data_IF_500141758060
#
_entry.id   IF_500141758060
#
_cell.length_a   1.000
_cell.length_b   1.000
_cell.length_c   1.000
_cell.angle_alpha   90.00
_cell.angle_beta   90.00
_cell.angle_gamma   90.00
#
_symmetry.space_group_name_H-M   'P 1'
#
loop_
_entity.id
_entity.type
_entity.pdbx_description
1 polymer ?
#
# COMPACT_ATOMS: atom_id res chain seq x y z
N UNK A 1 -32.85 0.08 -17.23
CA UNK A 1 -31.41 -0.84 -17.39
C UNK A 1 -30.64 -0.56 -16.42
N UNK A 2 -29.79 0.03 -17.36
CA UNK A 2 -28.03 0.10 -17.73
C UNK A 2 -28.16 1.49 -16.14
N UNK A 3 -28.64 2.05 -15.66
CA UNK A 3 -28.84 3.33 -14.40
C UNK A 3 -28.55 2.31 -13.25
N UNK A 4 -29.72 1.15 -13.54
CA UNK A 4 -29.82 0.35 -11.95
C UNK A 4 -28.53 0.14 -11.58
N UNK A 5 -27.70 -0.64 -12.80
CA UNK A 5 -27.04 -1.82 -12.52
C UNK A 5 -25.40 -0.97 -12.08
N UNK A 6 -25.51 0.09 -13.02
CA UNK A 6 -24.59 1.29 -12.55
C UNK A 6 -24.33 1.71 -10.97
N UNK A 7 -25.62 2.32 -10.04
CA UNK A 7 -26.27 2.51 -9.36
C UNK A 7 -25.73 1.48 -7.91
N UNK A 8 -26.10 -0.12 -8.68
CA UNK A 8 -25.51 -0.85 -7.80
C UNK A 8 -24.10 -1.31 -7.67
N UNK A 9 -23.53 -1.11 -8.60
CA UNK A 9 -21.90 -1.10 -8.89
C UNK A 9 -20.99 0.17 -8.14
N UNK A 10 -22.16 0.88 -8.02
CA UNK A 10 -20.99 2.23 -7.22
C UNK A 10 -21.48 2.10 -5.78
N UNK A 11 -22.83 1.44 -5.18
CA UNK A 11 -22.80 0.94 -4.13
C UNK A 11 -21.97 -0.02 -3.41
N UNK A 12 -21.62 -1.09 -4.45
CA UNK A 12 -20.78 -2.50 -4.25
C UNK A 12 -19.46 -1.73 -3.52
N UNK A 13 -19.28 -0.57 -4.51
CA UNK A 13 -17.83 -0.30 -4.72
C UNK A 13 -17.43 0.64 -3.72
N UNK A 14 -18.84 1.39 -3.19
CA UNK A 14 -18.81 2.25 -1.94
C UNK A 14 -18.62 1.01 -0.29
N UNK A 15 -19.60 -0.02 -0.80
CA UNK A 15 -19.36 -1.24 0.77
C UNK A 15 -17.92 -1.44 0.94
N UNK A 16 -16.74 -2.05 -0.61
CA UNK A 16 -15.72 -2.34 -0.21
C UNK A 16 -14.69 -1.42 0.23
N UNK A 17 -14.92 0.13 -0.21
CA UNK A 17 -13.83 0.91 0.16
C UNK A 17 -14.09 0.75 1.61
N UNK A 18 -15.14 1.31 2.31
CA UNK A 18 -15.11 1.33 3.65
C UNK A 18 -14.85 0.30 4.46
N UNK A 19 -15.18 -1.13 4.10
CA UNK A 19 -14.27 -2.62 4.93
C UNK A 19 -13.04 -2.32 4.27
N UNK A 20 -12.62 -1.80 3.51
CA UNK A 20 -10.72 -1.58 3.33
C UNK A 20 -10.55 -0.67 4.63
N UNK A 21 -10.90 0.53 4.72
CA UNK A 21 -10.62 1.91 5.18
C UNK A 21 -10.95 1.10 7.01
N UNK A 22 -12.37 0.25 7.18
CA UNK A 22 -12.56 -0.71 8.80
C UNK A 22 -11.41 -1.10 8.71
N UNK A 23 -10.87 -2.42 8.06
CA UNK A 23 -9.76 -3.06 8.03
C UNK A 23 -8.44 -2.22 8.57
N UNK A 24 -8.20 -1.50 8.05
CA UNK A 24 -7.12 -0.48 7.73
C UNK A 24 -6.89 -0.05 9.61
N UNK A 25 -8.45 0.33 9.65
CA UNK A 25 -8.25 1.15 10.95
C UNK A 25 -7.74 0.11 11.69
N UNK A 26 -8.41 -1.20 11.60
CA UNK A 26 -7.55 -2.13 13.15
C UNK A 26 -6.74 -2.29 13.00
N UNK A 27 -5.83 -2.86 11.48
CA UNK A 27 -4.02 -2.64 11.28
C UNK A 27 -3.87 -1.52 12.34
N UNK A 28 -4.25 -0.66 11.92
CA UNK A 28 -3.66 0.92 12.75
C UNK A 28 -3.73 0.65 14.32
N UNK A 29 -4.95 0.56 14.89
CA UNK A 29 -4.98 0.23 16.29
C UNK A 29 -4.09 -0.85 16.86
N UNK A 30 -3.89 -1.61 16.23
CA UNK A 30 -2.98 -2.91 16.73
C UNK A 30 -1.48 -2.37 16.51
N UNK A 31 -1.16 -2.18 15.38
CA UNK A 31 0.28 -1.55 15.67
C UNK A 31 0.35 -0.28 16.16
N UNK A 32 -0.02 0.51 16.90
CA UNK A 32 0.11 1.66 18.22
C UNK A 32 0.22 0.79 19.48
N UNK A 33 -0.63 -0.56 19.80
CA UNK A 33 -0.33 -1.33 20.25
C UNK A 33 0.81 -2.31 20.27
N UNK A 34 2.02 -2.15 19.76
CA UNK A 34 2.84 -3.04 19.31
C UNK A 34 3.68 -3.44 20.47
N UNK A 35 3.78 -2.50 21.30
CA UNK A 35 4.63 -2.68 22.82
C UNK A 35 3.92 -3.50 23.94
N UNK A 36 2.70 -3.37 23.73
CA UNK A 36 1.24 -3.60 24.37
C UNK A 36 1.18 -5.25 24.54
N UNK A 37 -0.02 -6.19 25.11
CA UNK A 37 -0.16 -7.48 25.15
C UNK A 37 -1.43 -6.83 23.97
N UNK A 38 -1.53 -8.03 22.81
CA UNK A 38 -2.45 -7.91 21.83
C UNK A 38 -1.80 -6.86 20.17
N UNK A 39 -0.88 -6.09 20.74
CA UNK A 39 -0.07 -5.21 19.36
C UNK A 39 0.73 -6.60 18.39
N UNK A 40 1.03 -5.90 17.33
CA UNK A 40 1.90 -6.79 16.53
C UNK A 40 3.42 -6.69 17.26
N UNK A 41 4.47 -7.62 17.46
CA UNK A 41 5.40 -8.27 18.09
C UNK A 41 6.32 -8.24 16.74
N UNK A 42 5.97 -8.44 15.92
CA UNK A 42 7.04 -8.40 14.47
C UNK A 42 6.39 -7.59 13.31
N UNK A 43 7.34 -7.56 12.27
CA UNK A 43 6.89 -6.49 11.19
C UNK A 43 6.03 -7.99 10.38
N UNK A 44 6.32 -9.02 10.28
CA UNK A 44 5.83 -10.08 9.57
C UNK A 44 4.06 -9.96 9.95
N UNK A 45 3.81 -10.09 11.75
CA UNK A 45 2.42 -10.28 12.12
C UNK A 45 1.93 -9.12 11.19
N UNK A 46 2.35 -7.76 11.20
CA UNK A 46 1.74 -6.81 10.83
C UNK A 46 1.41 -7.22 9.31
N UNK A 47 2.37 -7.29 8.68
CA UNK A 47 2.72 -7.76 6.95
C UNK A 47 1.19 -8.46 6.73
N UNK A 48 1.31 -9.77 7.16
CA UNK A 48 0.21 -10.97 7.27
C UNK A 48 -1.27 -9.99 7.09
N UNK A 49 -1.73 -8.81 7.85
CA UNK A 49 -2.75 -8.27 8.44
C UNK A 49 -3.27 -6.79 6.55
N UNK A 50 -1.57 -6.40 6.77
CA UNK A 50 -1.43 -5.26 5.66
C UNK A 50 -1.74 -5.62 4.35
N UNK A 51 -1.11 -6.68 4.08
CA UNK A 51 -0.91 -7.42 2.85
C UNK A 51 -2.29 -7.89 2.09
N UNK A 52 -2.98 -8.02 3.28
CA UNK A 52 -4.46 -8.44 2.89
C UNK A 52 -5.69 -6.98 2.23
N UNK A 53 -4.97 -6.26 2.98
CA UNK A 53 -5.83 -4.41 2.73
C UNK A 53 -5.27 -3.89 1.39
N UNK A 54 -4.06 -4.20 1.55
CA UNK A 54 -3.43 -4.18 0.06
C UNK A 54 -3.66 -5.01 -1.30
N UNK A 55 -4.10 -6.12 -1.08
CA UNK A 55 -4.73 -6.81 -2.07
C UNK A 55 -6.22 -6.60 -2.30
N UNK A 56 -6.74 -6.45 -1.38
CA UNK A 56 -8.18 -5.72 -1.26
C UNK A 56 -8.11 -4.30 -2.06
N UNK A 57 -7.61 -3.58 -2.00
CA UNK A 57 -7.50 -2.54 -2.39
C UNK A 57 -7.10 -2.57 -3.96
N UNK A 58 -6.46 -2.78 -4.73
CA UNK A 58 -6.33 -3.43 -5.86
C UNK A 58 -7.59 -3.98 -6.59
N UNK A 59 -8.61 -4.39 -6.20
CA UNK A 59 -9.70 -5.05 -6.57
C UNK A 59 -10.76 -4.13 -6.64
N UNK A 60 -10.32 -2.55 -6.15
CA UNK A 60 -11.16 -1.39 -6.23
C UNK A 60 -11.27 -1.22 -8.08
N UNK A 61 -12.16 -0.28 -8.54
CA UNK A 61 -12.26 0.09 -9.79
C UNK A 61 -11.95 1.02 -10.15
N UNK A 62 -12.45 1.99 -8.98
CA UNK A 62 -12.58 3.12 -8.77
C UNK A 62 -11.19 3.96 -8.51
N UNK A 63 -10.86 4.93 -9.35
CA UNK A 63 -9.60 6.27 -8.29
C UNK A 63 -9.43 6.00 -7.48
N UNK A 64 -9.85 5.85 -6.61
CA UNK A 64 -10.01 5.11 -4.99
C UNK A 64 -8.71 4.83 -4.48
N UNK A 65 -8.81 3.69 -5.43
CA UNK A 65 -7.40 3.10 -5.47
C UNK A 65 -6.07 3.44 -4.99
N UNK A 66 -6.03 4.64 -5.91
CA UNK A 66 -4.57 5.13 -6.23
C UNK A 66 -4.30 5.99 -4.68
N UNK A 67 -5.64 6.37 -4.07
CA UNK A 67 -5.29 7.64 -2.99
C UNK A 67 -5.40 6.47 -1.28
N UNK A 68 -5.65 5.28 -1.66
CA UNK A 68 -5.48 4.55 -0.81
C UNK A 68 -4.24 3.61 -0.19
N UNK A 69 -3.98 3.54 -1.85
CA UNK A 69 -2.38 2.90 -2.01
C UNK A 69 -1.55 3.71 -1.51
N UNK A 70 -1.57 4.94 -2.06
CA UNK A 70 -0.81 6.01 -1.43
C UNK A 70 -0.28 6.20 0.22
N UNK A 71 -1.71 5.90 0.71
CA UNK A 71 -1.76 6.35 2.43
C UNK A 71 -1.09 4.92 2.97
N UNK A 72 -1.84 3.82 2.53
CA UNK A 72 -0.95 2.53 2.91
C UNK A 72 0.66 2.21 2.37
N UNK A 73 1.24 2.87 1.29
CA UNK A 73 2.33 2.81 1.34
C UNK A 73 3.17 3.98 2.06
N UNK A 74 2.28 4.83 2.55
CA UNK A 74 3.52 6.00 3.25
C UNK A 74 3.57 5.62 4.73
N UNK A 75 2.42 4.70 4.73
CA UNK A 75 2.05 4.34 6.85
C UNK A 75 3.23 2.83 6.26
N UNK A 76 3.44 2.29 5.43
CA UNK A 76 4.41 0.96 5.49
C UNK A 76 5.43 0.96 5.94
N UNK A 77 5.96 2.71 5.03
CA UNK A 77 7.09 3.10 5.15
C UNK A 77 7.78 3.40 6.42
N UNK A 78 6.59 4.23 7.07
CA UNK A 78 6.48 4.31 8.64
C UNK A 78 6.92 3.39 9.62
N UNK A 79 5.83 2.38 9.52
CA UNK A 79 6.08 1.22 10.27
C UNK A 79 7.17 0.41 10.16
N UNK A 80 7.41 0.15 8.96
CA UNK A 80 9.10 -0.54 8.24
C UNK A 80 10.56 0.42 9.31
N UNK A 81 10.18 1.49 9.32
CA UNK A 81 11.07 1.93 10.27
C UNK A 81 10.83 2.02 11.87
N UNK A 82 9.81 1.84 12.44
CA UNK A 82 9.68 1.46 13.32
C UNK A 82 9.96 -0.22 14.01
N UNK A 83 9.90 -1.07 13.03
CA UNK A 83 10.19 -2.12 13.40
C UNK A 83 11.83 -2.55 12.89
N UNK A 84 12.62 -1.48 12.95
CA UNK A 84 14.09 -1.91 12.79
C UNK A 84 14.95 -2.44 13.20
N UNK A 85 15.27 -2.81 14.49
CA UNK A 85 15.45 -4.28 15.19
C UNK A 85 15.01 -5.42 14.92
N UNK A 86 13.57 -5.55 14.05
CA UNK A 86 13.86 -7.14 13.55
C UNK A 86 14.02 -7.16 12.08
N UNK A 87 14.96 -6.14 11.71
CA UNK A 87 14.94 -5.94 10.25
C UNK A 87 16.84 -6.93 9.59
N UNK A 88 17.36 -7.32 10.76
CA UNK A 88 18.63 -7.80 10.49
C UNK A 88 18.51 -9.71 9.96
N UNK A 89 17.19 -9.91 10.51
CA UNK A 89 16.72 -11.50 10.21
C UNK A 89 16.02 -11.44 8.99
N UNK A 90 15.49 -11.23 8.67
CA UNK A 90 14.40 -10.89 7.76
C UNK A 90 14.60 -10.60 6.41
N UNK A 91 14.30 -11.48 5.39
CA UNK A 91 13.53 -11.21 3.75
C UNK A 91 12.69 -10.10 3.53
N UNK A 92 12.89 -8.98 4.33
CA UNK A 92 11.92 -7.68 3.77
C UNK A 92 11.71 -7.35 2.20
N UNK A 93 12.31 -8.31 1.36
CA UNK A 93 12.32 -8.10 -0.10
C UNK A 93 10.92 -8.23 -0.80
N UNK A 94 10.58 -9.25 -0.05
CA UNK A 94 8.99 -9.77 -0.74
C UNK A 94 7.93 -8.74 -0.01
N UNK A 95 8.39 -8.03 0.74
CA UNK A 95 7.36 -6.95 0.59
C UNK A 95 7.51 -5.40 0.19
N UNK A 96 8.91 -5.01 -0.31
CA UNK A 96 8.49 -3.87 -0.97
C UNK A 96 8.40 -4.82 -2.63
N UNK A 97 8.72 -5.34 -3.23
CA UNK A 97 8.18 -6.51 -4.29
C UNK A 97 7.13 -6.79 -4.65
N UNK A 98 6.21 -7.07 -2.93
CA UNK A 98 4.38 -6.82 -3.39
C UNK A 98 4.17 -5.43 -3.43
N UNK A 99 4.67 -4.47 -2.30
CA UNK A 99 4.00 -2.85 -2.73
C UNK A 99 4.43 -2.68 -4.51
N UNK A 100 5.50 -3.27 -4.91
CA UNK A 100 5.65 -2.61 -6.10
C UNK A 100 5.08 -3.04 -7.40
N UNK A 101 4.27 -4.27 -7.13
CA UNK A 101 3.53 -5.11 -7.70
C UNK A 101 2.22 -4.49 -7.62
N UNK A 102 2.07 -3.75 -6.47
CA UNK A 102 0.27 -3.24 -6.25
C UNK A 102 0.50 -1.98 -7.05
N UNK A 103 1.75 -1.13 -6.65
CA UNK A 103 1.92 0.11 -7.74
C UNK A 103 1.43 0.27 -9.05
N UNK A 104 2.46 -1.16 -9.86
CA UNK A 104 2.50 -1.27 -10.91
C UNK A 104 0.91 -1.86 -11.77
N UNK A 105 0.11 -2.34 -11.19
CA UNK A 105 -1.08 -2.68 -10.91
C UNK A 105 -1.69 -1.91 -11.33
N UNK A 106 -1.55 -1.08 -10.27
CA UNK A 106 -2.77 0.62 -10.42
C UNK A 106 -2.37 1.28 -11.42
N UNK A 107 -1.09 1.75 -11.63
CA UNK A 107 -0.93 2.59 -12.44
C UNK A 107 -1.22 1.90 -14.10
N UNK A 108 -1.17 0.59 -14.16
CA UNK A 108 -1.27 -0.23 -15.47
C UNK A 108 -3.42 0.17 -15.26
N UNK A 109 -4.07 -0.08 -14.17
CA UNK A 109 -5.41 -0.37 -14.75
C UNK A 109 -6.52 1.07 -14.75
N UNK A 110 -5.29 2.13 -13.61
CA UNK A 110 -6.38 3.47 -13.97
C UNK A 110 -5.28 4.87 -14.57
N UNK A 111 -6.03 5.93 -15.24
CA UNK A 111 -5.80 6.86 -15.41
C UNK A 111 -5.17 7.82 -14.50
N UNK A 112 -3.61 7.44 -14.02
CA UNK A 112 -3.20 8.35 -13.46
C UNK A 112 -3.10 9.88 -14.09
N UNK A 113 -3.50 11.31 -12.95
CA UNK A 113 -3.35 12.29 -13.64
C UNK A 113 -2.49 12.83 -12.77
N UNK A 114 -1.92 14.03 -13.81
CA UNK A 114 -0.79 14.91 -13.23
C UNK A 114 -0.29 14.65 -11.69
N UNK A 115 -1.38 14.81 -10.69
CA UNK A 115 -1.02 15.11 -9.35
C UNK A 115 -0.90 14.28 -8.74
N UNK A 116 -2.13 13.24 -8.75
CA UNK A 116 -1.35 11.89 -8.14
C UNK A 116 -0.12 11.18 -9.06
N UNK A 117 0.00 11.82 -10.46
CA UNK A 117 1.71 10.82 -10.95
C UNK A 117 3.07 11.81 -10.20
N UNK A 118 2.79 13.12 -9.24
CA UNK A 118 3.32 13.40 -8.80
C UNK A 118 3.85 12.83 -7.10
N UNK A 119 2.33 13.09 -6.68
CA UNK A 119 2.36 12.55 -5.37
C UNK A 119 2.77 10.70 -5.32
N UNK A 120 2.54 10.27 -6.09
CA UNK A 120 3.09 8.62 -6.33
C UNK A 120 4.28 8.26 -6.63
N UNK A 121 5.06 9.30 -7.45
CA UNK A 121 6.49 9.50 -7.16
C UNK A 121 7.30 9.84 -6.63
N UNK A 122 6.53 10.91 -5.48
CA UNK A 122 7.20 11.31 -4.24
C UNK A 122 7.18 9.77 -3.25
N UNK A 123 6.44 9.72 -2.62
CA UNK A 123 6.22 8.41 -2.05
C UNK A 123 6.89 7.03 -2.34
N UNK A 124 6.99 6.81 -3.52
CA UNK A 124 7.93 5.96 -4.05
C UNK A 124 9.33 5.93 -3.72
N UNK A 125 9.47 7.27 -4.29
CA UNK A 125 11.60 7.62 -4.24
C UNK A 125 11.92 7.54 -2.54
N UNK A 126 10.58 8.00 -1.24
CA UNK A 126 10.93 8.16 -0.26
C UNK A 126 11.07 6.54 0.51
N UNK A 127 10.49 5.84 0.21
CA UNK A 127 10.02 4.26 0.00
C UNK A 127 11.31 3.62 -0.45
N UNK A 128 12.01 4.02 -1.89
CA UNK A 128 13.06 3.54 -2.34
C UNK A 128 14.38 4.08 -1.65
N UNK A 129 14.13 5.40 -0.95
CA UNK A 129 15.69 6.56 -0.52
C UNK A 129 15.64 5.25 1.21
N UNK A 130 14.38 4.71 1.77
CA UNK A 130 14.44 3.91 2.89
C UNK A 130 14.72 2.14 2.88
N UNK A 131 14.34 2.01 1.33
CA UNK A 131 14.75 0.31 1.17
C UNK A 131 15.37 0.23 0.83
N UNK A 132 16.74 1.77 0.21
CA UNK A 132 18.79 1.70 0.02
C UNK A 132 19.31 1.33 1.16
N UNK A 133 18.75 1.93 2.62
CA UNK A 133 19.39 1.85 3.64
C UNK A 133 19.32 -0.03 4.43
N UNK A 134 18.65 -1.23 3.05
CA UNK A 134 18.33 -2.29 3.41
C UNK A 134 18.68 -3.10 2.45
N UNK A 135 19.53 -2.56 1.96
CA UNK A 135 20.80 -3.17 0.26
C UNK A 135 18.95 -3.26 -0.51
N UNK A 136 17.73 -2.74 -0.45
CA UNK A 136 16.85 -3.21 -1.55
C UNK A 136 17.07 -1.72 -2.58
N UNK A 137 18.16 -1.07 -3.04
CA UNK A 137 18.39 0.18 -3.59
C UNK A 137 17.32 0.25 -4.94
N UNK A 138 16.62 -1.18 -5.62
CA UNK A 138 15.59 -1.12 -6.57
C UNK A 138 14.44 -1.01 -6.29
N UNK A 139 14.36 -0.81 -5.14
CA UNK A 139 12.58 -1.15 -4.52
C UNK A 139 12.00 -0.05 -5.72
N UNK A 140 10.76 0.02 -5.89
CA UNK A 140 9.63 0.12 -6.59
C UNK A 140 10.65 1.23 -8.02
N UNK A 141 11.46 0.50 -8.68
CA UNK A 141 12.15 1.34 -10.15
C UNK A 141 11.26 1.13 -10.94
N UNK A 142 10.49 0.09 -11.23
CA UNK A 142 9.78 0.07 -12.33
C UNK A 142 8.42 0.79 -12.39
N UNK A 143 7.86 0.93 -10.94
CA UNK A 143 6.50 1.62 -10.99
C UNK A 143 7.23 3.18 -11.02
N UNK A 144 8.29 3.79 -10.66
CA UNK A 144 8.65 4.83 -10.79
C UNK A 144 9.08 5.46 -12.27
N UNK A 145 9.73 4.31 -12.86
CA UNK A 145 9.91 4.74 -14.41
C UNK A 145 8.73 4.30 -15.41
N UNK A 146 7.71 3.76 -14.63
CA UNK A 146 6.35 3.73 -15.55
C UNK A 146 5.63 5.37 -15.80
N UNK A 147 5.86 5.76 -14.29
CA UNK A 147 5.15 7.28 -14.54
C UNK A 147 6.28 8.35 -14.38
N UNK A 148 7.71 7.99 -14.66
CA UNK A 148 8.63 9.57 -15.26
C UNK A 148 8.31 9.46 -16.62
N UNK A 149 8.19 7.77 -17.65
CA UNK A 149 7.93 8.18 -19.20
C UNK A 149 9.47 8.06 -19.46
N UNK A 150 10.39 7.19 -19.04
CA UNK A 150 11.77 6.64 -19.46
C UNK A 150 11.28 4.85 -20.04
#
# INVERSE_FOLDING_TARGET
>A
METEDILKEERHETTRIEKIEHDYAQIQRKFHKRNEPGGYGTIQEYWKDFTHVVQLTLHLKTSSSIQILLNLTGDFHDVFDEFSETKKTLDCQEYFEAMEFAWKSIIQTHKVDQTDKVRILNVLRDGQDRAAAFSLPSAYSHAIQMLSGE
#
